data_IF_442179380836
#
_entry.id   IF_442179380836
#
_cell.length_a   1.000
_cell.length_b   1.000
_cell.length_c   1.000
_cell.angle_alpha   90.00
_cell.angle_beta   90.00
_cell.angle_gamma   90.00
#
_symmetry.space_group_name_H-M   'P 1'
#
loop_
_entity.id
_entity.type
_entity.pdbx_description
1 polymer ?
#
# COMPACT_ATOMS: atom_id res chain seq x y z
N UNK A 1 3.51 -25.15 6.24
CA UNK A 1 2.18 -25.26 6.27
C UNK A 1 2.15 -26.06 5.47
N UNK A 2 1.71 -27.27 5.83
CA UNK A 2 1.26 -28.23 5.03
C UNK A 2 0.04 -28.44 4.54
N UNK A 3 -0.09 -29.35 3.70
CA UNK A 3 -1.90 -28.93 2.97
C UNK A 3 -2.89 -29.60 3.85
N UNK A 4 -1.99 -30.38 4.76
CA UNK A 4 -4.04 -30.69 5.95
C UNK A 4 -4.16 -29.72 6.88
N UNK A 5 -3.04 -28.36 6.97
CA UNK A 5 -3.12 -27.35 7.88
C UNK A 5 -3.74 -26.01 6.86
N UNK A 6 -2.97 -26.45 5.90
CA UNK A 6 -4.01 -25.17 4.70
C UNK A 6 -5.46 -25.96 4.49
N UNK A 7 -5.77 -26.84 4.75
CA UNK A 7 -7.44 -27.46 4.26
C UNK A 7 -8.18 -27.27 5.55
N UNK A 8 -7.75 -27.66 6.99
CA UNK A 8 -8.37 -27.02 8.28
C UNK A 8 -8.94 -25.49 8.18
N UNK A 9 -7.60 -24.90 7.70
CA UNK A 9 -7.60 -23.41 8.24
C UNK A 9 -8.27 -22.80 7.03
N UNK A 10 -8.64 -22.89 6.36
CA UNK A 10 -9.35 -22.47 5.07
C UNK A 10 -10.81 -23.26 4.07
N UNK A 11 -11.03 -23.98 5.10
CA UNK A 11 -11.81 -25.22 4.78
C UNK A 11 -11.96 -26.08 3.45
N UNK A 12 -10.87 -26.36 2.95
CA UNK A 12 -10.55 -26.52 1.34
C UNK A 12 -10.86 -28.09 1.18
N UNK A 13 -11.94 -28.43 0.83
CA UNK A 13 -12.04 -29.97 0.70
C UNK A 13 -11.36 -30.61 -0.23
N UNK A 14 -10.54 -30.22 -0.94
CA UNK A 14 -9.75 -30.85 -1.89
C UNK A 14 -8.24 -30.83 -1.70
N UNK A 15 -7.52 -31.98 -1.35
CA UNK A 15 -5.74 -31.34 -1.01
C UNK A 15 -5.66 -31.48 -2.43
N UNK A 16 -5.72 -31.39 -3.90
CA UNK A 16 -5.43 -31.20 -5.18
C UNK A 16 -5.40 -29.54 -5.50
N UNK A 17 -6.72 -29.15 -4.51
CA UNK A 17 -6.31 -27.58 -4.62
C UNK A 17 -5.38 -26.96 -3.89
N UNK A 18 -5.27 -27.41 -2.82
CA UNK A 18 -4.24 -26.33 -1.72
C UNK A 18 -2.96 -27.00 -2.44
N UNK A 19 -2.67 -28.16 -3.51
CA UNK A 19 -1.30 -27.97 -3.93
C UNK A 19 -1.18 -27.21 -5.50
N UNK A 20 -2.80 -27.32 -5.70
CA UNK A 20 -2.39 -25.89 -7.06
C UNK A 20 -2.36 -24.49 -6.85
N UNK A 21 -2.82 -24.25 -5.86
CA UNK A 21 -2.51 -22.86 -5.37
C UNK A 21 -1.05 -22.86 -4.88
N UNK A 22 -0.07 -23.59 -4.09
CA UNK A 22 0.74 -24.15 -3.49
C UNK A 22 2.05 -23.82 -4.82
N UNK A 23 1.52 -24.15 -5.88
CA UNK A 23 2.32 -24.68 -7.18
C UNK A 23 2.23 -22.57 -7.73
N UNK A 24 0.80 -22.74 -7.72
CA UNK A 24 0.71 -21.18 -8.49
C UNK A 24 1.33 -19.43 -7.39
N UNK A 25 1.17 -20.17 -6.45
CA UNK A 25 1.18 -19.20 -5.68
C UNK A 25 2.25 -18.80 -4.61
N UNK A 26 2.74 -20.31 -4.13
CA UNK A 26 3.58 -20.91 -3.03
C UNK A 26 5.17 -20.60 -4.08
N UNK A 27 5.97 -20.33 -3.18
CA UNK A 27 7.23 -19.78 -3.29
C UNK A 27 8.71 -20.73 -3.58
N UNK A 28 8.08 -22.12 -3.60
CA UNK A 28 8.77 -23.16 -3.56
C UNK A 28 8.75 -23.47 -5.00
N UNK A 29 9.85 -23.95 -6.06
CA UNK A 29 10.20 -24.58 -7.00
C UNK A 29 9.61 -26.13 -6.76
N UNK A 30 8.49 -26.67 -7.48
CA UNK A 30 8.22 -28.23 -7.58
C UNK A 30 8.53 -28.41 -8.48
N UNK A 31 9.58 -28.62 -9.43
CA UNK A 31 10.45 -28.93 -10.98
C UNK A 31 10.77 -30.36 -10.32
N UNK A 32 10.31 -31.44 -10.77
CA UNK A 32 10.82 -32.77 -10.60
C UNK A 32 11.95 -33.25 -10.98
N UNK A 33 12.88 -33.19 -10.03
CA UNK A 33 14.73 -33.26 -10.58
C UNK A 33 15.64 -32.67 -9.90
N UNK A 34 15.62 -31.80 -8.81
CA UNK A 34 16.46 -31.61 -7.86
C UNK A 34 16.81 -32.00 -6.54
N UNK A 35 17.66 -33.26 -6.39
CA UNK A 35 18.24 -33.83 -4.83
C UNK A 35 18.66 -32.27 -4.20
N UNK A 36 18.75 -32.45 -3.06
CA UNK A 36 19.20 -31.49 -2.11
C UNK A 36 20.48 -31.38 -2.37
N UNK A 37 21.34 -30.76 -2.98
CA UNK A 37 22.65 -30.40 -3.61
C UNK A 37 22.64 -28.87 -3.05
N UNK A 38 21.41 -28.06 -4.20
CA UNK A 38 22.16 -26.93 -4.70
C UNK A 38 21.74 -25.92 -3.19
N UNK A 39 22.05 -26.19 -2.24
CA UNK A 39 22.13 -25.05 -0.90
C UNK A 39 23.88 -24.01 -1.66
N UNK A 40 24.43 -24.74 -2.30
CA UNK A 40 25.21 -24.44 -2.55
C UNK A 40 25.93 -23.59 -4.19
N UNK A 41 25.47 -22.47 -4.29
CA UNK A 41 26.25 -21.70 -5.56
C UNK A 41 25.42 -22.21 -6.72
N UNK A 42 24.71 -20.44 -7.42
CA UNK A 42 24.88 -19.65 -8.34
C UNK A 42 24.30 -17.98 -8.35
N UNK A 43 25.05 -17.56 -8.94
CA UNK A 43 24.94 -16.08 -8.83
C UNK A 43 23.58 -15.05 -9.79
N UNK A 44 23.41 -14.54 -8.94
CA UNK A 44 22.29 -12.98 -9.40
C UNK A 44 21.57 -13.46 -10.86
N UNK A 45 20.27 -13.88 -11.17
CA UNK A 45 19.67 -13.65 -11.95
C UNK A 45 18.31 -12.48 -11.57
N UNK A 46 18.36 -11.64 -12.21
CA UNK A 46 17.48 -10.05 -11.77
C UNK A 46 16.07 -10.94 -11.51
N UNK A 47 15.67 -11.19 -10.33
CA UNK A 47 14.53 -11.54 -9.91
C UNK A 47 14.24 -10.18 -9.03
N UNK A 48 13.40 -9.17 -8.99
CA UNK A 48 12.49 -8.39 -8.36
C UNK A 48 12.37 -8.88 -6.71
N UNK A 49 13.33 -9.08 -6.01
CA UNK A 49 13.22 -9.39 -4.75
C UNK A 49 12.18 -8.18 -4.29
N UNK A 50 10.95 -9.40 -4.24
CA UNK A 50 10.10 -8.29 -3.30
C UNK A 50 10.55 -8.18 -1.87
N UNK A 51 11.00 -6.89 -1.85
CA UNK A 51 11.49 -6.04 -0.31
C UNK A 51 10.41 -6.91 0.91
N UNK A 52 11.01 -7.33 1.68
CA UNK A 52 10.46 -7.97 2.46
C UNK A 52 9.24 -7.42 3.52
N UNK A 53 8.10 -7.66 3.74
CA UNK A 53 7.12 -7.06 4.03
C UNK A 53 7.36 -6.28 5.29
N UNK A 54 8.47 -6.40 5.96
CA UNK A 54 9.09 -5.61 7.17
C UNK A 54 9.10 -4.23 6.72
N UNK A 55 10.26 -4.71 5.52
CA UNK A 55 10.76 -3.36 4.93
C UNK A 55 10.14 -2.74 4.70
N UNK A 56 8.93 -2.99 3.69
CA UNK A 56 7.98 -2.33 3.05
C UNK A 56 7.25 -1.16 4.18
N UNK A 57 7.02 -2.36 5.49
CA UNK A 57 5.76 -1.55 6.20
C UNK A 57 6.92 -0.64 6.78
N UNK A 58 8.62 -0.40 7.23
CA UNK A 58 9.31 0.37 7.69
C UNK A 58 9.33 1.85 6.84
N UNK A 59 9.02 1.20 5.42
CA UNK A 59 9.60 2.73 4.08
C UNK A 59 8.26 3.31 4.27
N UNK A 60 7.36 2.57 5.01
CA UNK A 60 5.97 3.12 4.76
C UNK A 60 5.41 4.11 6.27
N UNK A 61 6.11 3.14 7.23
CA UNK A 61 5.79 4.04 8.57
C UNK A 61 6.87 5.27 8.18
N UNK A 62 8.18 5.68 7.75
CA UNK A 62 8.95 6.87 7.72
C UNK A 62 8.15 7.72 6.55
N UNK A 63 7.51 6.94 5.72
CA UNK A 63 6.67 7.95 4.67
C UNK A 63 5.66 8.88 5.49
N UNK A 64 5.21 7.93 6.50
CA UNK A 64 4.24 8.13 7.20
C UNK A 64 4.51 9.74 8.23
N UNK A 65 5.11 9.40 8.86
CA UNK A 65 6.04 10.68 9.81
C UNK A 65 6.54 11.83 8.84
N UNK A 66 7.14 11.42 8.18
CA UNK A 66 7.58 12.79 7.09
C UNK A 66 6.33 13.61 6.59
N UNK A 67 5.13 12.68 5.63
CA UNK A 67 3.68 13.42 5.34
C UNK A 67 3.48 14.36 7.01
N UNK A 68 2.87 13.59 8.13
CA UNK A 68 2.53 14.40 8.86
C UNK A 68 3.36 15.47 9.82
N UNK A 69 5.18 15.33 9.51
CA UNK A 69 5.67 16.79 10.01
C UNK A 69 5.55 17.88 8.81
N UNK A 70 5.28 17.52 7.81
CA UNK A 70 4.60 18.73 6.91
C UNK A 70 3.78 19.27 6.78
N UNK A 71 2.70 18.62 7.45
CA UNK A 71 1.19 18.67 7.61
C UNK A 71 1.03 19.43 8.69
N UNK A 72 1.99 19.27 9.68
CA UNK A 72 1.60 20.09 10.94
C UNK A 72 2.68 21.52 10.59
N UNK A 73 4.19 21.54 9.97
CA UNK A 73 4.58 22.37 9.02
C UNK A 73 3.69 23.62 8.53
N UNK A 74 2.56 22.84 7.48
CA UNK A 74 1.78 23.60 6.52
C UNK A 74 0.90 24.15 7.86
N UNK A 75 -0.17 23.74 8.63
CA UNK A 75 -0.96 24.00 9.73
C UNK A 75 -0.45 25.41 10.69
N UNK A 76 0.88 25.42 11.03
CA UNK A 76 2.11 26.74 11.12
C UNK A 76 1.60 27.61 10.32
N UNK A 77 2.33 27.77 9.26
CA UNK A 77 2.60 28.59 8.42
C UNK A 77 1.05 29.27 7.91
N UNK A 78 0.34 28.24 7.87
CA UNK A 78 -1.33 28.96 7.66
C UNK A 78 -1.33 29.58 9.12
N UNK A 79 -1.70 29.35 10.25
CA UNK A 79 -1.75 29.77 11.08
C UNK A 79 -1.17 31.11 11.71
N UNK A 80 0.18 31.28 11.24
CA UNK A 80 0.72 32.62 11.47
C UNK A 80 0.55 33.62 10.35
N UNK A 81 0.11 32.75 8.76
CA UNK A 81 -0.51 34.23 7.95
C UNK A 81 -1.96 34.61 8.51
N UNK A 82 -2.81 33.45 9.14
CA UNK A 82 -4.26 33.66 9.65
C UNK A 82 -3.96 35.18 10.26
N UNK A 83 -3.16 35.10 11.31
CA UNK A 83 -3.18 35.74 12.79
C UNK A 83 -2.52 37.44 12.73
N UNK A 84 -1.44 37.25 11.82
CA UNK A 84 -0.30 38.07 11.42
C UNK A 84 -0.68 38.85 10.25
N UNK A 85 -0.73 38.29 9.19
CA UNK A 85 -1.84 38.77 7.75
C UNK A 85 -3.33 38.94 7.85
N UNK A 86 -3.97 38.56 8.75
CA UNK A 86 -5.44 38.40 8.55
C UNK A 86 -5.57 37.60 7.10
N UNK A 87 -5.10 36.57 6.48
CA UNK A 87 -5.42 35.90 5.17
C UNK A 87 -6.14 34.98 5.28
N UNK A 88 -7.42 34.89 4.82
CA UNK A 88 -8.32 33.51 5.08
C UNK A 88 -8.44 32.58 3.80
N UNK A 89 -7.42 32.29 3.79
CA UNK A 89 -6.93 30.87 2.97
C UNK A 89 -8.13 29.91 2.79
N UNK A 90 -9.38 30.43 2.19
CA UNK A 90 -10.32 29.52 1.48
C UNK A 90 -10.50 28.63 0.96
N UNK A 91 -10.34 27.08 1.27
CA UNK A 91 -10.01 25.87 0.10
C UNK A 91 -10.88 26.20 -0.86
N UNK A 92 -12.32 26.65 -0.99
CA UNK A 92 -13.11 26.58 -1.76
C UNK A 92 -13.78 28.59 -1.87
N UNK A 93 -13.74 28.94 -3.20
CA UNK A 93 -14.12 30.55 -3.37
C UNK A 93 -15.62 29.89 -3.22
N UNK A 94 -16.42 30.75 -3.02
CA UNK A 94 -17.67 30.88 -3.03
C UNK A 94 -18.76 31.19 -4.23
N UNK A 95 -19.15 30.05 -4.96
CA UNK A 95 -19.14 30.23 -6.40
C UNK A 95 -20.14 31.21 -6.63
N UNK A 96 -19.93 32.25 -7.76
CA UNK A 96 -20.37 33.43 -7.73
C UNK A 96 -22.12 32.81 -8.35
N UNK A 97 -23.36 33.05 -7.37
CA UNK A 97 -24.94 33.04 -7.34
C UNK A 97 -25.00 33.85 -8.38
N UNK A 98 -25.67 32.99 -9.92
CA UNK A 98 -25.69 34.07 -10.79
C UNK A 98 -27.73 34.48 -10.40
N UNK A 99 -27.58 35.73 -10.05
CA UNK A 99 -29.07 36.55 -9.63
C UNK A 99 -29.65 36.07 -10.40
N UNK A 100 -30.36 35.19 -10.70
CA UNK A 100 -31.32 35.38 -12.12
C UNK A 100 -32.43 36.60 -11.45
N UNK A 101 -32.64 37.40 -12.47
CA UNK A 101 -33.15 38.74 -12.44
C UNK A 101 -34.42 38.05 -13.55
N UNK A 102 -35.35 38.48 -12.50
CA UNK A 102 -36.99 38.33 -12.72
C UNK A 102 -37.49 39.10 -13.48
N UNK A 103 -38.27 38.63 -14.74
CA UNK A 103 -38.66 39.84 -15.30
C UNK A 103 -40.16 40.27 -14.89
N UNK A 104 -40.39 41.56 -15.22
CA UNK A 104 -41.63 42.95 -14.60
C UNK A 104 -42.50 42.09 -15.44
N UNK A 105 -43.73 42.02 -14.26
CA UNK A 105 -45.50 41.50 -14.77
C UNK A 105 -45.65 42.42 -15.68
#
# INVERSE_FOLDING_TARGET
MTYKQAQQRYGIQGRSTVLVWLRKYGRLDWRPGLPDLVKRKLPVAQTTIPLTPEQRIRELEEQLELANQKAEFFECVINVLKNDYGVSVVKKRPGKSSRKVRPPK
#
